data_IF_807630991558
#
_entry.id   IF_807630991558
#
_cell.length_a   1.000
_cell.length_b   1.000
_cell.length_c   1.000
_cell.angle_alpha   90.00
_cell.angle_beta   90.00
_cell.angle_gamma   90.00
#
_symmetry.space_group_name_H-M   'P 1'
#
loop_
_entity.id
_entity.type
_entity.pdbx_description
1 polymer ?
#
# COMPACT_ATOMS: atom_id res chain seq x y z
N UNK A 1 46.11 -18.98 -38.49
CA UNK A 1 45.89 -18.35 -38.07
C UNK A 1 44.36 -17.77 -37.99
N UNK A 2 43.69 -18.30 -36.46
CA UNK A 2 42.57 -17.44 -36.57
C UNK A 2 42.19 -18.13 -34.77
N UNK A 3 42.15 -16.93 -34.20
CA UNK A 3 41.93 -17.01 -32.87
C UNK A 3 40.51 -17.04 -32.50
N UNK A 4 39.49 -18.14 -32.09
CA UNK A 4 38.25 -18.41 -31.89
C UNK A 4 38.17 -18.77 -29.96
N UNK A 5 38.61 -17.19 -29.65
CA UNK A 5 38.20 -16.75 -28.06
C UNK A 5 36.70 -17.42 -27.55
N UNK A 6 36.75 -18.50 -26.82
CA UNK A 6 35.54 -18.84 -25.94
C UNK A 6 36.07 -17.92 -25.36
N UNK A 7 34.98 -16.83 -24.94
CA UNK A 7 34.63 -16.47 -23.98
C UNK A 7 33.60 -17.27 -23.12
N UNK A 8 34.39 -17.57 -21.65
CA UNK A 8 33.67 -18.41 -20.91
C UNK A 8 32.31 -17.59 -20.11
N UNK A 9 31.22 -17.17 -20.29
CA UNK A 9 30.28 -16.22 -19.79
C UNK A 9 30.45 -16.99 -17.93
N UNK A 10 31.24 -16.95 -17.47
CA UNK A 10 31.48 -16.80 -16.14
C UNK A 10 30.20 -15.57 -15.72
N UNK A 11 29.36 -16.58 -14.94
CA UNK A 11 27.66 -15.78 -14.75
C UNK A 11 28.49 -14.99 -13.39
N UNK A 12 29.09 -13.96 -12.96
CA UNK A 12 29.26 -13.63 -11.88
C UNK A 12 28.40 -14.23 -10.88
N UNK A 13 29.07 -14.83 -10.01
CA UNK A 13 28.53 -15.60 -8.48
C UNK A 13 28.13 -14.19 -7.62
N UNK A 14 26.72 -13.69 -7.88
CA UNK A 14 25.70 -12.78 -8.07
C UNK A 14 25.72 -12.48 -5.92
N UNK A 15 26.45 -11.57 -5.35
CA UNK A 15 27.00 -11.34 -4.28
C UNK A 15 25.56 -11.99 -3.71
N UNK A 16 25.46 -12.97 -2.48
CA UNK A 16 24.49 -12.97 -1.86
C UNK A 16 23.41 -11.90 -1.57
N UNK A 17 22.37 -11.75 -2.55
CA UNK A 17 21.69 -10.71 -2.07
C UNK A 17 21.00 -11.02 -0.74
N UNK A 18 21.65 -10.50 0.39
CA UNK A 18 20.83 -10.37 1.60
C UNK A 18 19.30 -9.94 1.99
N UNK A 19 18.54 -11.18 1.16
CA UNK A 19 16.83 -10.68 0.69
C UNK A 19 16.28 -11.42 2.01
N UNK A 20 15.75 -10.71 2.82
CA UNK A 20 15.46 -10.91 4.38
C UNK A 20 13.75 -11.31 3.88
N UNK A 21 13.61 -12.36 3.94
CA UNK A 21 12.74 -13.56 3.68
C UNK A 21 11.58 -13.30 4.45
N UNK A 22 10.18 -13.41 5.12
CA UNK A 22 9.15 -13.36 5.94
C UNK A 22 9.50 -14.92 6.53
N UNK A 23 9.28 -15.27 7.67
CA UNK A 23 9.28 -16.65 8.20
C UNK A 23 7.61 -17.13 7.57
N UNK A 24 7.59 -18.35 8.16
CA UNK A 24 6.08 -19.03 7.58
C UNK A 24 5.06 -18.26 8.77
N UNK A 25 5.39 -17.78 9.94
CA UNK A 25 4.82 -17.48 11.48
C UNK A 25 4.30 -16.35 10.77
N UNK A 26 5.61 -14.93 10.29
CA UNK A 26 5.26 -13.52 9.65
C UNK A 26 4.76 -13.62 8.48
N UNK A 27 4.25 -14.56 7.96
CA UNK A 27 3.06 -14.63 6.59
C UNK A 27 2.23 -14.97 7.00
N UNK A 28 1.79 -15.78 8.00
CA UNK A 28 0.29 -16.22 8.77
C UNK A 28 0.21 -14.77 9.78
N UNK A 29 0.86 -13.98 10.31
CA UNK A 29 0.22 -12.87 10.78
C UNK A 29 0.42 -11.63 9.72
N UNK A 30 0.99 -11.84 9.06
CA UNK A 30 0.70 -10.71 7.82
C UNK A 30 -0.68 -10.88 7.05
N UNK A 31 -0.76 -12.06 6.64
CA UNK A 31 -2.14 -12.78 6.27
C UNK A 31 -3.16 -12.09 6.97
N UNK A 32 -3.41 -12.27 8.69
CA UNK A 32 -4.31 -11.91 9.54
C UNK A 32 -3.85 -10.44 9.67
N UNK A 33 -3.50 -9.56 9.53
CA UNK A 33 -2.93 -8.08 9.76
C UNK A 33 -3.85 -7.61 8.42
N UNK A 34 -3.66 -8.40 7.03
CA UNK A 34 -4.28 -7.87 5.64
C UNK A 34 -5.74 -8.08 6.12
N UNK A 35 -6.03 -9.18 6.56
CA UNK A 35 -7.88 -9.57 6.08
C UNK A 35 -8.30 -8.07 7.37
N UNK A 36 -7.70 -8.36 8.84
CA UNK A 36 -7.86 -7.29 9.49
C UNK A 36 -8.01 -5.77 8.87
N UNK A 37 -7.07 -5.28 8.31
CA UNK A 37 -7.16 -4.20 7.32
C UNK A 37 -8.37 -3.96 6.18
N UNK A 38 -8.61 -4.99 5.55
CA UNK A 38 -9.50 -5.50 4.54
C UNK A 38 -10.67 -5.28 5.62
N UNK A 39 -11.04 -5.92 6.35
CA UNK A 39 -12.42 -5.50 7.34
C UNK A 39 -12.61 -4.15 7.52
N UNK A 40 -11.19 -3.12 8.25
CA UNK A 40 -11.53 -1.55 8.55
C UNK A 40 -11.99 -1.02 7.44
N UNK A 41 -11.29 -1.19 5.92
CA UNK A 41 -11.51 -0.41 4.78
C UNK A 41 -13.18 -0.70 4.20
N UNK A 42 -13.58 -1.81 4.24
CA UNK A 42 -14.92 -1.80 4.31
C UNK A 42 -15.91 -1.10 5.08
N UNK A 43 -15.32 -1.13 5.87
CA UNK A 43 -16.38 -0.64 7.06
C UNK A 43 -16.39 1.33 7.44
N UNK A 44 -15.32 1.31 6.05
CA UNK A 44 -14.71 2.50 6.47
C UNK A 44 -15.40 3.25 4.87
N UNK A 45 -15.41 2.31 3.70
CA UNK A 45 -16.18 2.56 2.54
C UNK A 45 -17.75 2.85 3.15
N UNK A 46 -18.00 1.54 3.53
CA UNK A 46 -19.59 1.66 3.80
C UNK A 46 -20.00 2.56 4.60
N UNK A 47 -19.40 3.57 5.34
CA UNK A 47 -19.36 4.55 5.99
C UNK A 47 -19.31 5.16 5.21
N UNK A 48 -18.95 5.80 4.08
CA UNK A 48 -19.08 6.80 3.35
C UNK A 48 -20.14 6.51 2.48
N UNK A 49 -20.56 5.56 1.73
CA UNK A 49 -21.75 5.49 0.98
C UNK A 49 -23.03 5.44 2.02
N UNK A 50 -22.90 5.62 3.48
CA UNK A 50 -24.19 5.59 4.10
C UNK A 50 -24.27 6.99 4.17
N UNK A 51 -22.96 7.88 4.90
CA UNK A 51 -23.13 9.63 4.38
C UNK A 51 -23.48 9.98 3.17
N UNK A 52 -23.66 9.72 2.19
CA UNK A 52 -23.61 10.13 1.26
C UNK A 52 -25.25 10.09 0.76
N UNK A 53 -25.61 8.64 0.79
CA UNK A 53 -27.07 8.43 1.49
C UNK A 53 -28.04 9.33 1.92
N UNK A 54 -27.55 9.59 3.45
CA UNK A 54 -28.25 10.50 4.27
C UNK A 54 -27.75 12.13 3.54
N UNK A 55 -26.76 12.28 3.50
CA UNK A 55 -27.06 13.59 2.93
C UNK A 55 -27.94 13.68 1.44
N UNK A 56 -27.91 12.55 0.80
CA UNK A 56 -28.59 13.15 -0.47
C UNK A 56 -30.69 13.01 0.21
N UNK A 57 -31.06 11.97 1.06
CA UNK A 57 -31.76 11.92 1.92
C UNK A 57 -32.75 13.58 2.51
N UNK A 58 -31.18 14.27 3.09
CA UNK A 58 -31.71 15.77 3.54
C UNK A 58 -31.51 16.55 2.51
N UNK A 59 -31.61 16.07 1.03
CA UNK A 59 -31.39 16.92 0.09
C UNK A 59 -29.82 17.77 0.26
N UNK A 60 -28.89 17.28 0.98
CA UNK A 60 -27.61 18.92 0.72
C UNK A 60 -26.62 18.55 -0.01
N UNK A 61 -26.95 17.01 -0.90
CA UNK A 61 -25.64 16.43 -1.88
C UNK A 61 -26.56 15.21 -2.48
N UNK A 62 -26.26 15.30 -3.94
CA UNK A 62 -26.85 14.34 -4.58
C UNK A 62 -25.45 12.81 -4.65
N UNK A 63 -25.54 12.08 -4.33
CA UNK A 63 -24.54 10.84 -4.73
C UNK A 63 -23.87 10.95 -5.88
N UNK A 64 -24.82 11.45 -7.14
CA UNK A 64 -23.85 11.78 -8.28
C UNK A 64 -22.75 12.88 -8.13
N UNK A 65 -22.96 13.73 -7.25
CA UNK A 65 -22.18 14.99 -7.51
C UNK A 65 -21.08 14.73 -7.08
N UNK A 66 -20.42 13.52 -6.11
CA UNK A 66 -19.64 13.09 -5.27
C UNK A 66 -19.13 12.22 -6.37
N UNK A 67 -19.63 11.50 -7.32
CA UNK A 67 -18.76 10.83 -8.47
C UNK A 67 -18.44 11.65 -9.61
N UNK A 68 -19.16 12.70 -9.74
CA UNK A 68 -18.66 13.68 -10.95
C UNK A 68 -17.12 14.89 -9.99
N UNK A 69 -17.09 14.87 -9.05
CA UNK A 69 -16.44 15.78 -8.55
C UNK A 69 -15.17 16.03 -8.75
N UNK A 70 -14.28 16.60 -9.38
CA UNK A 70 -13.19 16.94 -9.28
C UNK A 70 -12.65 17.74 -8.83
N UNK A 71 -11.55 17.14 -7.60
CA UNK A 71 -10.93 18.56 -7.25
C UNK A 71 -10.16 19.13 -7.62
N UNK A 72 -10.12 20.88 -7.12
CA UNK A 72 -9.08 21.73 -7.26
C UNK A 72 -7.54 21.39 -7.03
N UNK A 73 -6.94 21.79 -8.57
CA UNK A 73 -5.06 21.60 -7.65
C UNK A 73 -4.65 21.93 -6.33
N UNK A 74 -5.50 22.61 -5.60
CA UNK A 74 -5.49 22.47 -4.18
C UNK A 74 -5.55 21.70 -3.47
N UNK A 75 -6.84 21.13 -3.71
CA UNK A 75 -7.11 20.20 -2.84
C UNK A 75 -6.96 18.78 -3.23
N UNK A 76 -6.12 18.55 -4.53
CA UNK A 76 -5.41 17.15 -4.76
C UNK A 76 -4.16 17.32 -4.50
N UNK A 77 -3.60 18.16 -4.00
CA UNK A 77 -2.17 18.56 -3.38
C UNK A 77 -1.99 18.16 -1.79
N UNK A 78 -3.21 18.48 -1.10
CA UNK A 78 -3.38 18.20 0.15
C UNK A 78 -4.38 16.68 0.13
N UNK A 79 -4.69 16.25 -0.53
CA UNK A 79 -4.88 14.92 -0.57
C UNK A 79 -3.96 13.86 -0.54
N UNK A 80 -3.10 14.08 -1.60
CA UNK A 80 -1.58 13.56 -2.01
C UNK A 80 -0.86 13.94 -0.78
N UNK A 81 -0.68 14.77 0.02
CA UNK A 81 -0.04 15.08 1.08
C UNK A 81 -0.42 14.07 2.38
N UNK A 82 -1.98 13.86 2.20
CA UNK A 82 -2.58 13.32 3.27
C UNK A 82 -2.25 11.47 3.31
N UNK A 83 -2.49 11.24 1.74
CA UNK A 83 -1.60 10.03 1.00
C UNK A 83 -0.17 9.40 1.68
N UNK A 84 0.21 9.94 1.25
CA UNK A 84 2.00 10.69 1.23
C UNK A 84 2.40 10.02 2.99
N UNK A 85 1.33 10.47 3.71
CA UNK A 85 1.73 10.66 5.39
C UNK A 85 1.36 9.75 6.04
N UNK A 86 0.38 9.11 5.68
CA UNK A 86 -0.44 7.28 6.01
C UNK A 86 0.94 6.30 5.11
N UNK A 87 1.04 6.28 4.01
CA UNK A 87 1.73 5.40 3.44
C UNK A 87 3.39 5.44 4.10
N UNK A 88 4.37 6.80 4.61
CA UNK A 88 5.06 6.67 5.47
C UNK A 88 5.09 6.11 6.74
N UNK A 89 3.76 6.32 7.12
CA UNK A 89 3.59 6.01 8.53
C UNK A 89 4.15 4.56 9.01
N UNK A 90 2.88 3.87 7.91
CA UNK A 90 3.15 2.07 7.46
C UNK A 90 4.22 1.76 6.87
N UNK A 91 5.13 2.52 6.10
CA UNK A 91 6.33 2.26 6.07
C UNK A 91 7.07 2.47 7.36
N UNK A 92 6.94 3.15 7.98
CA UNK A 92 7.99 3.46 9.27
C UNK A 92 7.50 2.03 9.93
N UNK A 93 5.81 1.71 10.31
CA UNK A 93 5.57 0.52 11.18
C UNK A 93 5.94 -0.62 10.33
N UNK A 94 6.32 -1.08 9.34
CA UNK A 94 6.54 -2.13 8.89
C UNK A 94 8.83 -2.62 9.19
N UNK A 95 9.16 -0.93 9.37
CA UNK A 95 10.64 -1.54 9.08
C UNK A 95 10.91 -1.66 10.64
N UNK A 96 10.08 -1.06 12.00
CA UNK A 96 10.18 -0.88 12.96
C UNK A 96 10.06 -2.50 13.55
N UNK A 97 9.92 -3.88 12.74
CA UNK A 97 9.12 -4.78 13.34
C UNK A 97 10.80 -5.37 12.63
N UNK A 98 12.42 -5.43 13.42
CA UNK A 98 12.42 -7.06 14.08
C UNK A 98 13.43 -6.62 15.11
N UNK A 99 13.51 -5.88 16.63
CA UNK A 99 14.19 -5.74 17.10
C UNK A 99 13.82 -6.31 18.59
N UNK A 100 12.77 -6.39 18.83
CA UNK A 100 11.71 -6.88 19.77
C UNK A 100 11.30 -8.34 20.41
N UNK A 101 12.03 -8.99 20.36
CA UNK A 101 11.68 -10.50 21.15
C UNK A 101 13.10 -11.27 21.01
N UNK A 102 13.43 -10.99 21.96
CA UNK A 102 14.86 -11.66 23.54
C UNK A 102 13.98 -11.80 24.61
#
# INVERSE_FOLDING_TARGET
MNAMNQKTFERPISEPVNRRMLTVDQIDDLGEAILSLTREIWVLTDRVHVLEAVLESHGVLANAEVDAFQPSPELQAQLNAKRDAIVQNLMRALRAAPEARS
#
